data_IF_401921225431
#
_entry.id   IF_401921225431
#
_cell.length_a   1.000
_cell.length_b   1.000
_cell.length_c   1.000
_cell.angle_alpha   90.00
_cell.angle_beta   90.00
_cell.angle_gamma   90.00
#
_symmetry.space_group_name_H-M   'P 1'
#
loop_
_entity.id
_entity.type
_entity.pdbx_description
1 polymer ?
#
# COMPACT_ATOMS: atom_id res chain seq x y z
N UNK A 1 39.46 16.46 -28.70
CA UNK A 1 39.41 15.92 -27.96
C UNK A 1 38.05 15.15 -27.90
N UNK A 2 37.63 14.20 -27.98
CA UNK A 2 36.07 13.72 -27.77
C UNK A 2 35.93 13.70 -26.35
N UNK A 3 34.28 14.26 -26.03
CA UNK A 3 34.56 13.73 -24.50
C UNK A 3 34.49 12.37 -23.58
N UNK A 4 35.07 12.46 -22.87
CA UNK A 4 34.83 11.01 -21.95
C UNK A 4 33.54 10.67 -21.95
N UNK A 5 32.90 9.53 -22.17
CA UNK A 5 31.88 8.69 -22.30
C UNK A 5 32.05 7.87 -21.17
N UNK A 6 31.67 8.56 -20.25
CA UNK A 6 31.09 7.87 -18.98
C UNK A 6 31.07 6.07 -18.95
N UNK A 7 32.32 5.39 -18.81
CA UNK A 7 32.14 4.02 -19.50
C UNK A 7 30.77 2.96 -18.66
N UNK A 8 30.46 2.14 -20.05
CA UNK A 8 29.30 1.62 -20.08
C UNK A 8 29.32 0.76 -18.52
N UNK A 9 30.47 0.47 -17.89
CA UNK A 9 30.51 -0.88 -17.04
C UNK A 9 30.11 0.04 -15.38
N UNK A 10 29.27 1.31 -15.20
CA UNK A 10 28.53 1.29 -14.12
C UNK A 10 26.87 1.35 -14.23
N UNK A 11 26.00 0.76 -16.17
CA UNK A 11 24.88 0.59 -15.82
C UNK A 11 24.65 -1.10 -15.90
N UNK A 12 25.34 -1.61 -15.15
CA UNK A 12 24.99 -3.32 -15.27
C UNK A 12 25.10 -3.63 -13.64
N UNK A 13 24.90 -3.23 -12.52
CA UNK A 13 24.66 -2.83 -11.31
C UNK A 13 23.63 -2.07 -10.92
N UNK A 14 22.33 -2.71 -11.29
CA UNK A 14 20.70 -1.79 -10.94
C UNK A 14 20.90 -1.66 -9.20
N UNK A 15 21.08 -1.00 -8.43
CA UNK A 15 20.98 -1.04 -6.96
C UNK A 15 19.60 -2.07 -6.73
N UNK A 16 20.11 -3.13 -5.79
CA UNK A 16 19.01 -3.91 -5.06
C UNK A 16 17.84 -2.84 -4.96
N UNK A 17 16.50 -3.33 -4.99
CA UNK A 17 15.50 -3.04 -4.98
C UNK A 17 14.59 -2.07 -3.52
N UNK A 18 15.38 -3.51 -2.41
CA UNK A 18 15.40 -3.68 -1.19
C UNK A 18 16.02 -2.72 -0.66
N UNK A 19 17.53 -2.23 -1.04
CA UNK A 19 17.97 -1.21 -0.48
C UNK A 19 17.63 0.53 -0.73
N UNK A 20 17.39 0.30 -2.26
CA UNK A 20 16.44 1.39 -2.79
C UNK A 20 15.09 1.81 -1.95
N UNK A 21 14.72 0.86 -1.88
CA UNK A 21 13.22 0.51 -0.79
C UNK A 21 13.43 1.69 0.78
N UNK A 22 14.72 0.74 1.12
CA UNK A 22 15.25 1.63 2.45
C UNK A 22 15.43 2.37 2.53
N UNK A 23 15.66 3.09 2.01
CA UNK A 23 16.51 4.78 1.55
C UNK A 23 15.25 5.41 1.71
N UNK A 24 13.62 5.01 1.17
CA UNK A 24 12.70 5.70 0.91
C UNK A 24 11.88 5.99 2.80
N UNK A 25 12.17 4.70 3.10
CA UNK A 25 11.52 4.73 4.36
C UNK A 25 11.50 5.31 5.58
N UNK A 26 12.50 6.00 5.73
CA UNK A 26 12.83 7.06 6.64
C UNK A 26 11.64 8.73 5.94
N UNK A 27 11.43 8.70 4.67
CA UNK A 27 10.40 9.47 4.45
C UNK A 27 8.88 9.59 4.05
N UNK A 28 8.56 8.14 4.84
CA UNK A 28 7.51 7.53 5.00
C UNK A 28 7.60 7.33 6.52
N UNK A 29 8.47 7.35 7.67
CA UNK A 29 8.40 7.63 9.08
C UNK A 29 9.46 8.59 9.37
N UNK A 30 9.31 9.57 8.92
CA UNK A 30 10.09 10.52 9.30
C UNK A 30 9.93 10.95 11.07
N UNK A 31 11.05 11.16 11.23
CA UNK A 31 11.91 11.46 12.76
C UNK A 31 11.19 12.90 13.20
N UNK A 32 10.53 12.72 14.18
CA UNK A 32 9.90 14.51 14.38
C UNK A 32 8.44 14.89 14.33
N UNK A 33 7.69 13.90 13.14
CA UNK A 33 6.84 14.42 12.71
C UNK A 33 5.25 13.02 13.35
N UNK A 34 4.97 13.33 14.54
CA UNK A 34 4.59 12.38 15.39
C UNK A 34 2.81 12.29 14.46
N UNK A 35 2.35 13.73 13.83
CA UNK A 35 1.14 13.15 13.44
C UNK A 35 0.80 12.62 12.51
N UNK A 36 1.71 12.52 11.32
CA UNK A 36 2.26 11.35 10.48
C UNK A 36 2.39 10.26 10.15
N UNK A 37 3.05 10.11 11.59
CA UNK A 37 3.25 8.58 12.26
C UNK A 37 1.67 7.95 12.97
N UNK A 38 1.35 8.54 13.76
CA UNK A 38 -0.14 8.61 13.94
C UNK A 38 -1.28 8.01 12.94
N UNK A 39 -0.90 8.82 11.67
CA UNK A 39 -2.16 8.38 10.27
C UNK A 39 -1.76 7.71 9.69
N UNK A 40 -0.74 7.25 9.35
CA UNK A 40 0.05 5.63 9.21
C UNK A 40 -0.59 4.64 9.43
N UNK A 41 0.09 5.05 11.05
CA UNK A 41 -0.56 4.14 12.13
C UNK A 41 -1.86 3.63 12.27
N UNK A 42 -2.91 4.51 12.08
CA UNK A 42 -4.02 4.37 12.09
C UNK A 42 -4.51 3.81 10.71
N UNK A 43 -4.28 4.02 9.41
CA UNK A 43 -4.52 3.68 8.58
C UNK A 43 -3.67 2.46 7.99
N UNK A 44 -2.94 1.71 8.33
CA UNK A 44 -2.79 0.67 8.82
C UNK A 44 -3.58 -0.58 9.48
N UNK A 45 -4.08 0.04 10.40
CA UNK A 45 -4.77 -0.58 11.40
C UNK A 45 -6.38 -0.68 10.54
N UNK A 46 -6.66 0.26 10.19
CA UNK A 46 -7.70 0.00 9.22
C UNK A 46 -7.51 -0.94 7.92
N UNK A 47 -6.81 -1.20 7.23
CA UNK A 47 -5.97 -2.09 6.25
C UNK A 47 -6.46 -3.40 6.83
N UNK A 48 -6.01 -3.77 7.95
CA UNK A 48 -5.51 -4.53 8.65
C UNK A 48 -7.53 -5.31 9.03
N UNK A 49 -7.77 -4.28 9.64
CA UNK A 49 -9.80 -4.75 9.81
C UNK A 49 -10.23 -5.28 8.81
N UNK A 50 -9.50 -4.15 7.43
CA UNK A 50 -10.49 -4.66 6.33
C UNK A 50 -10.09 -5.52 5.55
N UNK A 51 -8.77 -6.38 5.84
CA UNK A 51 -7.98 -7.65 5.50
C UNK A 51 -9.07 -8.83 6.65
N UNK A 52 -8.96 -8.37 7.63
CA UNK A 52 -9.63 -9.61 8.25
C UNK A 52 -11.56 -9.82 8.19
N UNK A 53 -11.92 -8.53 7.96
CA UNK A 53 -13.39 -8.46 6.85
C UNK A 53 -13.04 -9.11 5.92
N UNK A 54 -12.41 -9.39 4.88
CA UNK A 54 -12.14 -9.72 3.24
C UNK A 54 -11.73 -11.75 3.64
N UNK A 55 -11.01 -11.58 4.82
CA UNK A 55 -10.68 -13.22 5.07
C UNK A 55 -12.06 -14.11 5.67
N UNK A 56 -12.77 -13.56 6.97
CA UNK A 56 -14.24 -13.66 7.33
C UNK A 56 -15.13 -14.05 5.78
N UNK A 57 -15.01 -13.72 5.18
CA UNK A 57 -16.39 -13.88 4.46
C UNK A 57 -16.47 -15.23 3.67
N UNK A 58 -15.20 -15.82 3.36
CA UNK A 58 -15.21 -17.53 3.04
C UNK A 58 -15.10 -18.31 3.94
N UNK A 59 -15.29 -18.51 5.03
CA UNK A 59 -15.52 -18.88 6.39
C UNK A 59 -16.90 -18.71 6.57
N UNK A 60 -17.93 -17.81 6.56
CA UNK A 60 -18.96 -17.83 6.77
C UNK A 60 -19.80 -18.07 5.39
N UNK A 61 -19.82 -18.01 4.30
CA UNK A 61 -20.03 -18.61 3.59
C UNK A 61 -20.36 -20.38 3.33
N UNK A 62 -18.53 -20.72 3.66
CA UNK A 62 -18.86 -22.14 4.12
C UNK A 62 -19.41 -22.70 5.33
N UNK A 63 -19.42 -22.02 6.21
CA UNK A 63 -20.34 -22.39 7.59
C UNK A 63 -21.58 -22.51 6.66
N UNK A 64 -22.85 -21.55 6.19
CA UNK A 64 -23.74 -21.14 5.76
C UNK A 64 -24.20 -22.31 5.08
N UNK A 65 -23.30 -22.29 3.37
CA UNK A 65 -23.40 -23.93 3.03
C UNK A 65 -23.61 -25.20 3.72
N UNK A 66 -22.80 -25.46 4.89
CA UNK A 66 -22.60 -26.24 5.80
C UNK A 66 -23.62 -26.76 6.91
N UNK A 67 -24.63 -25.53 6.78
CA UNK A 67 -25.99 -25.64 7.60
C UNK A 67 -27.23 -26.36 6.48
N UNK A 68 -26.93 -26.20 5.52
CA UNK A 68 -28.07 -26.05 4.38
C UNK A 68 -27.95 -27.48 3.87
N UNK A 69 -27.45 -28.98 4.46
CA UNK A 69 -27.28 -29.89 3.86
C UNK A 69 -28.68 -30.77 4.51
N UNK A 70 -29.26 -31.81 3.75
CA UNK A 70 -30.34 -32.34 3.87
C UNK A 70 -30.35 -33.22 5.01
N UNK A 71 -31.44 -33.10 5.87
CA UNK A 71 -31.50 -33.58 7.32
C UNK A 71 -30.96 -32.43 8.55
N UNK A 72 -31.13 -31.23 8.25
CA UNK A 72 -30.96 -29.91 9.03
C UNK A 72 -31.49 -28.66 9.35
N UNK A 73 -32.79 -29.38 9.15
CA UNK A 73 -34.19 -28.61 9.27
C UNK A 73 -34.47 -27.55 10.53
N UNK A 74 -33.71 -27.93 11.76
CA UNK A 74 -33.32 -27.26 12.69
C UNK A 74 -32.30 -26.12 12.84
N UNK A 75 -31.46 -26.27 11.91
CA UNK A 75 -30.67 -25.33 11.15
C UNK A 75 -30.66 -23.93 10.54
N UNK A 76 -31.94 -24.26 10.04
CA UNK A 76 -32.41 -23.17 8.90
C UNK A 76 -32.19 -21.42 9.30
N UNK A 77 -33.14 -20.82 10.17
CA UNK A 77 -32.66 -19.94 11.02
C UNK A 77 -31.07 -19.55 11.52
N UNK A 78 -30.03 -19.98 11.37
CA UNK A 78 -28.72 -20.06 11.68
C UNK A 78 -28.14 -20.14 10.62
N UNK A 79 -28.52 -20.87 9.25
CA UNK A 79 -27.99 -20.58 7.69
C UNK A 79 -28.62 -19.22 7.46
N UNK A 80 -29.55 -18.91 7.75
CA UNK A 80 -30.35 -17.71 7.31
C UNK A 80 -29.13 -16.58 7.77
N UNK A 81 -28.92 -16.55 9.27
CA UNK A 81 -28.13 -15.61 9.92
C UNK A 81 -26.86 -15.55 9.31
N UNK A 82 -26.05 -16.75 8.97
CA UNK A 82 -24.35 -16.30 8.37
C UNK A 82 -24.63 -16.02 6.73
N UNK A 83 -25.96 -16.16 5.91
CA UNK A 83 -26.33 -15.83 5.12
C UNK A 83 -25.84 -14.08 4.57
N UNK A 84 -26.63 -13.44 6.06
CA UNK A 84 -27.01 -12.81 5.84
C UNK A 84 -26.01 -11.72 6.92
N UNK A 85 -25.16 -12.36 7.55
CA UNK A 85 -23.53 -11.76 8.51
C UNK A 85 -22.80 -12.01 6.88
N UNK A 86 -22.70 -13.07 5.89
CA UNK A 86 -21.50 -12.83 4.47
C UNK A 86 -22.11 -11.43 3.73
N UNK A 87 -23.24 -11.20 3.54
CA UNK A 87 -23.66 -10.25 3.02
C UNK A 87 -23.30 -8.52 3.39
N UNK A 88 -23.44 -9.07 4.65
CA UNK A 88 -22.83 -7.64 5.62
C UNK A 88 -21.63 -7.56 6.13
N UNK A 89 -20.66 -8.38 5.94
CA UNK A 89 -19.51 -8.39 5.40
C UNK A 89 -19.03 -8.19 4.59
N UNK A 90 -19.58 -8.88 3.02
CA UNK A 90 -19.20 -7.72 1.91
C UNK A 90 -19.84 -6.46 1.12
N UNK A 91 -20.62 -6.29 2.15
CA UNK A 91 -21.10 -4.59 2.31
C UNK A 91 -19.60 -3.85 3.24
N UNK A 92 -19.36 -4.60 4.31
CA UNK A 92 -18.36 -3.96 5.39
C UNK A 92 -16.92 -3.96 4.54
N UNK A 93 -16.80 -5.32 3.47
CA UNK A 93 -15.21 -4.87 2.92
C UNK A 93 -15.23 -4.07 1.67
N UNK A 94 -16.49 -3.53 1.31
CA UNK A 94 -16.29 -2.68 0.33
C UNK A 94 -15.98 -1.13 1.41
N UNK A 95 -16.46 -1.14 2.05
CA UNK A 95 -16.90 0.14 2.97
C UNK A 95 -15.55 0.37 3.74
N UNK A 96 -14.75 -0.36 4.32
CA UNK A 96 -13.61 -0.68 4.20
C UNK A 96 -12.37 -0.34 3.75
N UNK A 97 -12.66 -0.78 2.43
CA UNK A 97 -11.57 -0.67 1.60
C UNK A 97 -11.89 1.19 1.01
N UNK A 98 -13.02 1.57 0.65
CA UNK A 98 -13.21 2.87 0.97
C UNK A 98 -12.39 3.68 1.86
N UNK A 99 -13.10 3.15 3.27
CA UNK A 99 -12.81 3.98 4.27
C UNK A 99 -11.19 4.37 4.79
N UNK A 100 -10.58 2.97 3.96
CA UNK A 100 -8.88 3.10 3.79
C UNK A 100 -8.56 4.10 3.12
N UNK A 101 -9.15 3.76 2.00
CA UNK A 101 -8.42 4.54 0.74
C UNK A 101 -8.99 6.47 1.06
N UNK A 102 -9.81 6.86 1.80
CA UNK A 102 -10.46 8.18 2.08
C UNK A 102 -8.93 8.63 2.81
N UNK A 103 -9.13 7.72 4.16
CA UNK A 103 -7.81 8.27 5.03
C UNK A 103 -6.24 8.39 4.27
N UNK A 104 -6.29 7.42 3.00
CA UNK A 104 -5.02 7.21 2.42
C UNK A 104 -4.39 8.65 1.59
N UNK A 105 -5.89 8.63 0.85
CA UNK A 105 -5.64 10.52 0.14
C UNK A 105 -5.10 10.91 0.91
N UNK A 106 -5.48 11.87 2.30
CA UNK A 106 -5.29 12.69 3.14
C UNK A 106 -3.85 12.29 3.28
N UNK A 107 -2.89 11.27 3.31
CA UNK A 107 -1.69 11.15 3.91
C UNK A 107 -0.63 10.76 2.51
N UNK A 108 -0.80 10.92 1.35
CA UNK A 108 -0.77 10.81 -0.01
C UNK A 108 -0.38 12.40 0.14
N UNK A 109 -1.87 12.93 -0.05
CA UNK A 109 -1.29 14.66 -0.42
C UNK A 109 -0.50 15.13 0.63
N UNK A 110 -0.41 15.34 2.08
CA UNK A 110 0.37 15.45 3.14
C UNK A 110 1.76 15.36 2.47
N UNK A 111 2.26 13.94 2.30
CA UNK A 111 3.71 13.29 1.92
C UNK A 111 4.03 14.42 0.39
N UNK A 112 3.14 14.30 -0.59
CA UNK A 112 3.10 15.19 -1.90
C UNK A 112 3.46 16.33 -1.80
N UNK A 113 2.94 17.39 -0.74
CA UNK A 113 2.99 18.64 -0.56
C UNK A 113 4.45 18.75 0.44
N UNK A 114 4.62 17.85 1.24
CA UNK A 114 6.01 18.14 2.18
C UNK A 114 7.22 18.02 0.94
N UNK A 115 7.18 17.12 -0.08
CA UNK A 115 8.52 16.81 -0.67
C UNK A 115 8.40 17.99 -1.97
N UNK A 116 6.88 18.59 -2.51
CA UNK A 116 6.83 19.23 -2.96
C UNK A 116 8.12 20.65 -2.55
N UNK A 117 7.46 21.14 -0.99
CA UNK A 117 8.33 22.27 -0.44
C UNK A 117 9.66 21.93 -0.13
N UNK A 118 10.13 20.85 -0.25
CA UNK A 118 11.08 20.48 0.57
C UNK A 118 12.01 21.10 -0.86
N UNK A 119 12.10 20.22 -2.34
CA UNK A 119 12.77 20.67 -3.51
C UNK A 119 12.07 21.99 -3.91
N UNK A 120 11.08 22.72 -3.43
CA UNK A 120 11.21 24.14 -4.12
C UNK A 120 12.25 24.89 -3.16
N UNK A 121 12.35 24.38 -2.05
CA UNK A 121 12.98 25.28 -1.24
C UNK A 121 14.77 24.98 -1.45
N UNK A 122 15.04 23.31 -2.02
CA UNK A 122 15.89 23.15 -2.61
C UNK A 122 16.82 23.58 -3.44
N UNK A 123 16.06 23.99 -4.61
CA UNK A 123 16.36 24.22 -6.04
C UNK A 123 16.55 26.02 -5.48
N UNK A 124 15.85 26.71 -4.56
CA UNK A 124 15.62 28.21 -4.11
C UNK A 124 17.36 28.65 -3.58
N UNK A 125 17.42 27.82 -2.72
CA UNK A 125 19.10 27.39 -2.61
C UNK A 125 20.47 27.49 -3.47
N UNK A 126 19.71 26.63 -4.74
CA UNK A 126 20.81 26.66 -5.07
C UNK A 126 21.80 27.87 -6.26
N UNK A 127 23.23 27.66 -6.40
CA UNK A 127 23.72 29.00 -6.35
C UNK A 127 23.26 29.78 -8.34
N UNK A 128 23.52 31.10 -8.85
CA UNK A 128 22.47 31.75 -9.67
C UNK A 128 23.29 30.96 -11.02
N UNK A 129 24.99 30.47 -11.11
CA UNK A 129 25.20 29.41 -11.91
C UNK A 129 24.55 28.17 -12.46
N UNK A 130 23.59 27.58 -11.34
CA UNK A 130 22.88 26.54 -11.57
C UNK A 130 21.33 26.84 -12.33
N UNK A 131 21.07 28.17 -11.65
CA UNK A 131 19.74 28.69 -12.62
C UNK A 131 20.01 29.43 -13.82
N UNK A 132 21.24 30.01 -14.49
CA UNK A 132 22.04 30.48 -15.65
C UNK A 132 22.12 29.43 -16.63
N UNK A 133 22.63 28.26 -16.19
CA UNK A 133 23.32 27.06 -16.99
C UNK A 133 21.97 25.90 -17.26
N UNK A 134 20.55 26.12 -16.86
CA UNK A 134 19.48 25.26 -16.98
C UNK A 134 18.41 26.05 -17.45
N UNK A 135 17.35 25.50 -17.91
CA UNK A 135 15.95 25.70 -18.07
C UNK A 135 15.38 25.70 -17.49
N UNK A 136 14.68 26.42 -16.19
CA UNK A 136 14.15 26.72 -15.40
C UNK A 136 13.20 25.40 -15.42
N UNK A 137 12.00 25.46 -16.22
CA UNK A 137 11.18 24.48 -17.28
C UNK A 137 11.80 23.34 -17.09
N UNK A 138 12.87 22.86 -17.60
CA UNK A 138 13.23 21.61 -17.66
C UNK A 138 13.69 20.94 -16.23
N UNK A 139 13.80 21.95 -15.15
CA UNK A 139 14.56 21.18 -14.05
C UNK A 139 12.89 21.21 -13.40
N UNK A 140 12.20 22.03 -13.47
CA UNK A 140 10.94 21.75 -12.67
C UNK A 140 10.25 20.73 -12.75
N UNK A 141 9.97 20.66 -14.30
CA UNK A 141 9.55 19.19 -14.74
C UNK A 141 10.19 17.58 -14.80
N UNK A 142 11.55 17.83 -14.36
CA UNK A 142 12.24 16.86 -13.76
C UNK A 142 11.63 16.70 -12.34
N UNK A 143 11.84 17.53 -11.70
CA UNK A 143 11.69 17.29 -9.93
C UNK A 143 10.23 16.90 -10.00
N UNK A 144 9.17 17.55 -10.29
CA UNK A 144 8.00 17.04 -10.49
C UNK A 144 7.73 15.99 -11.03
N UNK A 145 8.29 15.20 -11.96
CA UNK A 145 7.34 13.89 -12.35
C UNK A 145 8.81 13.05 -11.35
N UNK A 146 9.83 13.65 -10.99
CA UNK A 146 10.82 12.62 -9.89
C UNK A 146 9.81 12.21 -8.74
N UNK A 147 9.37 13.27 -8.08
CA UNK A 147 8.89 13.54 -7.05
C UNK A 147 7.32 12.79 -7.13
N UNK A 148 6.83 13.11 -8.14
CA UNK A 148 5.78 11.77 -8.48
C UNK A 148 5.64 10.92 -8.38
N UNK A 149 6.29 10.11 -9.08
CA UNK A 149 6.81 9.08 -9.05
C UNK A 149 7.42 8.60 -8.03
N UNK A 150 8.09 9.03 -6.89
CA UNK A 150 8.62 8.39 -5.45
C UNK A 150 6.90 8.09 -4.92
N UNK A 151 6.53 9.62 -4.76
CA UNK A 151 5.16 9.39 -3.86
C UNK A 151 4.08 7.94 -4.54
N UNK A 152 3.88 8.15 -5.87
CA UNK A 152 3.34 7.24 -6.62
C UNK A 152 3.67 5.32 -6.07
N UNK A 153 4.69 5.53 -6.23
CA UNK A 153 5.57 4.50 -5.66
C UNK A 153 5.61 4.00 -4.08
N UNK A 154 5.94 5.02 -3.34
CA UNK A 154 5.56 4.44 -1.73
C UNK A 154 4.17 3.90 -1.28
N UNK A 155 3.11 5.23 -2.35
CA UNK A 155 1.71 4.75 -1.86
C UNK A 155 1.57 3.53 -2.61
N UNK A 156 1.94 2.91 -3.45
CA UNK A 156 1.46 1.21 -4.21
C UNK A 156 2.03 0.20 -2.97
N UNK A 157 3.78 0.58 -2.12
CA UNK A 157 4.03 -0.02 -2.17
C UNK A 157 3.32 -0.74 -0.38
N UNK A 158 3.15 0.70 0.25
CA UNK A 158 2.85 0.52 1.36
C UNK A 158 1.21 -0.05 1.50
N UNK A 159 0.15 0.16 0.39
CA UNK A 159 -1.12 0.38 0.72
C UNK A 159 -1.57 -0.31 -0.23
N UNK A 160 -0.35 -1.13 -1.53
CA UNK A 160 -1.14 -1.96 -2.17
C UNK A 160 -0.19 -3.21 -2.41
N UNK A 161 0.95 -3.33 -2.04
CA UNK A 161 1.89 -4.66 -1.83
C UNK A 161 2.02 -4.93 -0.65
N UNK A 162 2.12 -4.18 0.50
CA UNK A 162 1.87 -4.82 2.05
C UNK A 162 0.91 -5.50 2.34
N UNK A 163 -0.53 -4.93 2.06
CA UNK A 163 -1.41 -5.30 2.28
C UNK A 163 -1.89 -6.42 1.69
N UNK A 164 -1.56 -6.90 0.35
CA UNK A 164 -1.69 -7.83 -0.18
C UNK A 164 -0.63 -8.71 -0.42
N UNK A 165 0.67 -8.79 0.29
CA UNK A 165 1.64 -9.54 0.96
C UNK A 165 1.14 -10.16 2.36
N UNK A 166 0.03 -9.68 3.07
CA UNK A 166 -0.26 -9.76 4.63
C UNK A 166 -1.43 -11.13 4.44
N UNK A 167 -2.36 -10.80 3.02
CA UNK A 167 -3.41 -11.63 3.13
C UNK A 167 -2.98 -12.53 2.44
N UNK A 168 -1.69 -12.58 1.33
CA UNK A 168 -1.35 -14.06 0.70
C UNK A 168 -1.00 -14.83 1.89
N UNK A 169 -0.12 -14.62 2.93
CA UNK A 169 0.46 -15.25 4.15
C UNK A 169 -0.64 -15.53 5.20
N UNK A 170 -1.96 -15.12 5.15
CA UNK A 170 -2.68 -15.11 5.57
C UNK A 170 -3.53 -16.38 5.12
N UNK A 171 -3.96 -16.28 3.85
CA UNK A 171 -4.22 -17.08 3.42
C UNK A 171 -3.71 -18.68 3.42
N UNK A 172 -2.51 -18.31 3.04
CA UNK A 172 -1.33 -19.16 3.00
C UNK A 172 -1.53 -20.17 4.56
N UNK A 173 -1.47 -19.25 5.39
CA UNK A 173 -1.75 -20.34 6.79
C UNK A 173 -3.17 -20.69 7.18
N UNK A 174 -3.78 -20.09 6.42
CA UNK A 174 -5.71 -20.81 6.46
C UNK A 174 -5.08 -22.29 5.48
N UNK A 175 -5.13 -22.09 4.63
CA UNK A 175 -5.33 -23.21 3.82
C UNK A 175 -3.88 -24.09 4.30
N UNK A 176 -3.32 -24.05 4.79
CA UNK A 176 -2.12 -25.34 5.76
C UNK A 176 -2.81 -25.33 7.10
N UNK A 177 -3.53 -24.56 7.77
CA UNK A 177 -3.93 -25.45 8.80
C UNK A 177 -5.61 -25.62 8.65
N UNK A 178 -6.25 -25.78 7.57
CA UNK A 178 -7.38 -26.27 7.18
C UNK A 178 -7.59 -27.29 6.29
N UNK A 179 -6.63 -26.86 5.35
CA UNK A 179 -6.62 -28.27 4.14
C UNK A 179 -5.66 -28.83 3.57
N UNK A 180 -4.84 -29.06 4.22
CA UNK A 180 -2.89 -29.34 4.75
C UNK A 180 -2.33 -28.97 3.30
N UNK A 181 -1.28 -29.60 2.33
CA UNK A 181 -0.33 -29.41 1.60
C UNK A 181 -0.60 -30.29 0.73
N UNK A 182 -1.60 -30.04 -0.51
CA UNK A 182 -2.21 -30.67 -1.28
C UNK A 182 -3.57 -31.01 -0.82
N UNK A 183 -4.74 -30.63 -1.56
CA UNK A 183 -5.91 -30.82 -1.58
C UNK A 183 -6.05 -32.64 -1.85
N UNK A 184 -6.62 -32.88 -0.07
CA UNK A 184 -6.45 -34.73 -0.08
C UNK A 184 -8.05 -34.31 0.88
#
# INVERSE_FOLDING_TARGET
MPPDTSTSADASREPPVLATLRRFLPYLWPAGQTEHKVRISLAALIVLVSKGVQLSMGFLYGAAIDKMVPGMEEGVALAIGLVLAYAGARFAGVLFDNLRNVVFERVGQDATRELAITTFSHLHALSLRFHLARRTGEVTKVIERGTKSIDTMLYFLLFNIAPTIIELLAVLIIFWTKFSFGLA
#
